data_IF_086519415292
#
_entry.id   IF_086519415292
#
_cell.length_a   1.000
_cell.length_b   1.000
_cell.length_c   1.000
_cell.angle_alpha   90.00
_cell.angle_beta   90.00
_cell.angle_gamma   90.00
#
_symmetry.space_group_name_H-M   'P 1'
#
loop_
_entity.id
_entity.type
_entity.pdbx_description
1 polymer ?
#
# COMPACT_ATOMS: atom_id res chain seq x y z
N UNK A 1 -1.78 -19.83 76.65
CA UNK A 1 -1.68 -20.25 75.34
C UNK A 1 -2.71 -19.84 74.39
N UNK A 2 -2.45 -19.54 73.07
CA UNK A 2 -3.15 -18.80 71.73
C UNK A 2 -2.95 -17.22 71.75
N UNK A 3 -2.04 -16.98 71.35
CA UNK A 3 -1.40 -15.37 70.69
C UNK A 3 -0.79 -15.60 69.44
N UNK A 4 -0.45 -16.67 68.32
CA UNK A 4 0.64 -17.22 67.05
C UNK A 4 -0.54 -17.08 66.09
N UNK A 5 -1.66 -17.25 66.17
CA UNK A 5 -2.35 -17.12 64.60
C UNK A 5 -2.97 -16.01 64.06
N UNK A 6 -2.78 -14.78 64.64
CA UNK A 6 -3.16 -13.57 63.91
C UNK A 6 -1.84 -12.93 63.04
N UNK A 7 -0.90 -13.28 62.98
CA UNK A 7 -0.37 -12.23 62.36
C UNK A 7 0.26 -12.88 61.23
N UNK A 8 0.11 -14.39 60.52
CA UNK A 8 0.42 -14.55 59.25
C UNK A 8 -0.66 -14.46 58.40
N UNK A 9 -1.95 -14.12 58.81
CA UNK A 9 -2.91 -14.03 58.20
C UNK A 9 -3.16 -12.84 57.37
N UNK A 10 -2.44 -11.24 58.33
CA UNK A 10 -2.20 -9.73 57.76
C UNK A 10 -1.31 -9.79 56.80
N UNK A 11 -0.24 -10.57 56.48
CA UNK A 11 1.02 -10.53 55.91
C UNK A 11 0.77 -10.81 54.20
N UNK A 12 -0.20 -11.94 53.81
CA UNK A 12 -0.43 -12.50 52.97
C UNK A 12 -1.84 -11.53 52.16
N UNK A 13 -2.19 -10.78 52.75
CA UNK A 13 -3.27 -9.73 52.25
C UNK A 13 -2.68 -8.80 51.71
N UNK A 14 -2.10 -8.48 52.28
CA UNK A 14 -1.42 -7.31 51.59
C UNK A 14 -0.10 -7.63 50.33
N UNK A 15 0.04 -8.39 50.31
CA UNK A 15 0.85 -9.34 49.20
C UNK A 15 0.36 -9.21 48.23
N UNK A 16 -0.98 -10.07 48.36
CA UNK A 16 -1.92 -10.04 47.74
C UNK A 16 -2.79 -8.94 46.44
N UNK A 17 -3.21 -8.12 47.22
CA UNK A 17 -3.11 -7.24 46.32
C UNK A 17 -1.81 -6.44 46.04
N UNK A 18 -0.96 -6.28 46.21
CA UNK A 18 0.09 -5.38 45.58
C UNK A 18 0.15 -6.00 44.37
N UNK A 19 0.21 -7.53 44.26
CA UNK A 19 0.35 -8.43 42.88
C UNK A 19 -0.67 -8.45 42.06
N UNK A 20 -1.74 -7.86 42.68
CA UNK A 20 -3.21 -8.09 41.78
C UNK A 20 -3.22 -6.76 41.12
N UNK A 21 -2.75 -5.31 41.89
CA UNK A 21 -2.31 -4.15 41.21
C UNK A 21 -1.33 -4.05 40.03
N UNK A 22 -0.66 -4.62 39.56
CA UNK A 22 1.20 -4.73 39.46
C UNK A 22 0.23 -5.62 38.00
N UNK A 23 -0.41 -6.75 38.41
CA UNK A 23 -0.99 -7.52 37.11
C UNK A 23 -2.20 -7.16 36.34
N UNK A 24 -3.09 -6.09 37.18
CA UNK A 24 -3.71 -5.29 36.15
C UNK A 24 -3.41 -4.11 35.43
N UNK A 25 -2.32 -3.59 35.43
CA UNK A 25 -1.52 -2.24 34.84
C UNK A 25 -0.76 -2.81 33.32
N UNK A 26 -0.29 -4.20 33.05
CA UNK A 26 -0.14 -4.90 31.87
C UNK A 26 -1.47 -4.31 30.66
N UNK A 27 -1.90 -3.29 30.48
CA UNK A 27 -2.51 -3.20 29.27
C UNK A 27 -1.58 -3.45 28.07
N UNK A 28 -1.54 -4.43 27.44
CA UNK A 28 -1.07 -4.90 26.00
C UNK A 28 -1.16 -3.30 25.30
N UNK A 29 -0.08 -2.49 25.33
CA UNK A 29 -0.32 -1.53 24.62
C UNK A 29 -0.29 -2.06 22.99
N UNK A 30 -1.29 -2.18 22.31
CA UNK A 30 -1.66 -2.50 21.01
C UNK A 30 -1.61 -1.72 20.06
N UNK A 31 -0.64 -2.09 19.64
CA UNK A 31 0.14 -0.92 18.21
C UNK A 31 -1.01 -1.45 16.95
N UNK A 32 -1.43 0.34 16.70
CA UNK A 32 -2.22 0.46 15.40
C UNK A 32 -2.27 0.24 14.35
N UNK A 33 -2.98 -0.77 13.59
CA UNK A 33 -2.55 -1.41 11.74
C UNK A 33 -3.59 0.16 11.05
N UNK A 34 -2.80 0.86 10.18
CA UNK A 34 -4.02 1.65 9.20
C UNK A 34 -3.37 1.16 8.08
N UNK A 35 -3.97 0.32 7.15
CA UNK A 35 -3.93 0.21 6.14
C UNK A 35 -4.33 0.93 4.81
N UNK A 36 -3.41 1.42 4.19
CA UNK A 36 -3.56 2.05 2.89
C UNK A 36 -3.60 1.87 1.60
N UNK A 37 -5.22 1.60 0.76
CA UNK A 37 -4.96 0.55 -0.25
C UNK A 37 -5.48 1.67 -1.22
N UNK A 38 -5.81 1.14 -2.46
CA UNK A 38 -6.07 2.19 -3.83
C UNK A 38 -5.88 1.65 -4.85
N UNK A 39 -5.78 2.22 -6.09
CA UNK A 39 -5.41 1.51 -7.65
C UNK A 39 -3.97 2.22 -7.72
N UNK A 40 -3.48 1.54 -8.65
CA UNK A 40 -1.90 1.74 -9.21
C UNK A 40 -2.07 4.07 -9.72
N UNK A 41 -1.28 4.68 -9.05
CA UNK A 41 -1.38 5.87 -8.75
C UNK A 41 -2.16 6.83 -8.81
N UNK A 42 -3.22 6.14 -8.11
CA UNK A 42 -4.06 6.87 -6.74
C UNK A 42 -3.58 7.85 -6.04
N UNK A 43 -2.53 7.76 -5.95
CA UNK A 43 -2.23 9.08 -4.72
C UNK A 43 -1.78 8.45 -3.06
N UNK A 44 -1.46 6.81 -3.01
CA UNK A 44 -1.21 6.01 -1.97
C UNK A 44 0.26 6.66 -1.11
N UNK A 45 1.26 6.79 -1.88
CA UNK A 45 2.48 7.29 -1.64
C UNK A 45 2.42 8.69 -1.17
N UNK A 46 1.43 9.78 -1.99
CA UNK A 46 1.16 10.79 -1.72
C UNK A 46 0.72 11.07 -0.22
N UNK A 47 0.20 10.07 -0.08
CA UNK A 47 -0.89 10.08 1.16
C UNK A 47 0.05 9.66 2.24
N UNK A 48 0.71 8.68 2.45
CA UNK A 48 1.77 8.20 3.33
C UNK A 48 2.50 9.52 3.29
N UNK A 49 3.24 10.21 2.54
CA UNK A 49 4.10 10.80 2.66
C UNK A 49 3.23 12.27 3.61
N UNK A 50 2.14 12.56 3.53
CA UNK A 50 1.40 13.87 4.08
C UNK A 50 1.30 13.35 5.32
N UNK A 51 1.68 12.15 5.77
CA UNK A 51 0.96 11.56 7.30
C UNK A 51 2.75 12.17 7.82
N UNK A 52 3.42 11.20 7.40
CA UNK A 52 4.77 11.28 7.86
C UNK A 52 5.21 12.55 7.95
N UNK A 53 5.21 13.73 7.01
CA UNK A 53 5.48 15.02 7.20
C UNK A 53 4.77 15.94 8.44
N UNK A 54 3.77 15.68 8.47
CA UNK A 54 2.87 16.07 9.69
C UNK A 54 3.04 15.54 10.89
N UNK A 55 3.32 14.19 11.07
CA UNK A 55 3.30 13.29 12.25
C UNK A 55 4.17 12.81 12.48
N UNK A 56 5.12 12.44 11.85
CA UNK A 56 6.18 11.25 11.66
C UNK A 56 7.03 11.95 12.58
N UNK A 57 7.12 13.17 13.37
CA UNK A 57 8.30 13.40 14.50
C UNK A 57 7.50 13.29 15.81
N UNK A 58 5.92 13.17 16.07
CA UNK A 58 5.27 13.68 17.29
C UNK A 58 5.10 11.83 17.70
N UNK A 59 4.98 10.95 16.51
CA UNK A 59 4.49 9.56 16.69
C UNK A 59 5.45 8.69 16.59
N UNK A 60 5.07 7.60 17.61
CA UNK A 60 6.46 6.56 17.13
C UNK A 60 5.07 5.58 16.05
N UNK A 61 6.17 5.41 14.73
CA UNK A 61 4.63 5.25 13.62
C UNK A 61 6.55 3.90 13.04
N UNK A 62 5.88 2.87 12.89
CA UNK A 62 6.44 2.18 11.47
C UNK A 62 5.62 2.23 10.39
N UNK A 63 6.27 1.68 8.97
CA UNK A 63 5.77 1.71 7.68
C UNK A 63 6.17 0.47 7.25
N UNK A 64 5.24 0.02 6.55
CA UNK A 64 5.61 -1.42 5.55
C UNK A 64 5.04 -0.85 4.13
N UNK A 65 6.10 -1.16 3.02
CA UNK A 65 6.17 -0.15 1.70
C UNK A 65 5.74 -1.83 1.05
N UNK A 66 4.76 -1.46 0.20
CA UNK A 66 4.98 -2.76 -1.07
C UNK A 66 4.76 -1.88 -2.12
N UNK A 67 6.04 -1.80 -2.88
CA UNK A 67 6.06 -0.87 -4.08
C UNK A 67 7.08 -0.98 -4.60
N UNK A 68 6.65 -1.02 -6.22
CA UNK A 68 8.14 -1.37 -7.06
C UNK A 68 9.21 -0.17 -7.43
N UNK A 69 10.20 -0.02 -6.47
CA UNK A 69 10.74 0.92 -6.69
C UNK A 69 11.22 1.83 -5.51
N UNK A 70 12.59 1.97 -5.50
CA UNK A 70 12.93 3.14 -4.28
C UNK A 70 12.76 4.26 -4.39
N UNK A 71 11.77 4.75 -5.33
CA UNK A 71 11.70 6.02 -5.62
C UNK A 71 10.58 6.84 -4.88
N UNK A 72 10.26 6.24 -4.38
CA UNK A 72 8.52 7.01 -3.46
C UNK A 72 8.39 7.06 -1.96
N UNK A 73 9.01 6.95 -1.55
CA UNK A 73 9.52 7.45 0.41
C UNK A 73 10.99 8.45 0.57
N UNK A 74 11.00 9.17 0.56
CA UNK A 74 12.41 10.06 0.56
C UNK A 74 13.23 9.02 1.71
N UNK A 75 14.06 7.96 1.78
CA UNK A 75 15.06 7.94 2.43
C UNK A 75 15.36 8.72 3.62
N UNK A 76 15.71 10.07 3.52
CA UNK A 76 15.80 10.96 3.87
C UNK A 76 14.57 11.27 5.07
N UNK A 77 13.48 11.36 4.57
CA UNK A 77 12.13 11.69 5.52
C UNK A 77 12.02 10.31 6.56
N UNK A 78 12.30 9.23 6.08
CA UNK A 78 12.23 8.26 7.23
C UNK A 78 13.86 7.64 7.90
N UNK A 79 14.77 8.04 7.57
CA UNK A 79 16.20 7.81 8.34
C UNK A 79 16.42 8.97 9.52
N UNK A 80 15.95 10.26 9.62
CA UNK A 80 16.44 11.14 10.28
C UNK A 80 15.14 11.70 11.18
N UNK A 81 13.97 11.00 10.98
CA UNK A 81 12.72 11.01 11.95
C UNK A 81 12.32 9.88 12.65
N UNK A 82 13.07 8.62 13.09
CA UNK A 82 13.22 7.36 13.68
C UNK A 82 12.13 6.48 13.37
N UNK A 83 11.47 6.62 12.17
CA UNK A 83 10.75 6.11 11.98
C UNK A 83 10.97 4.82 11.33
N UNK A 84 10.07 3.68 11.80
CA UNK A 84 10.80 1.89 11.36
C UNK A 84 10.32 1.77 10.10
N UNK A 85 10.49 1.63 9.32
CA UNK A 85 11.25 1.09 7.48
C UNK A 85 10.74 0.02 7.57
N UNK A 86 9.82 -0.75 6.99
CA UNK A 86 10.17 -2.53 6.21
C UNK A 86 9.66 -2.28 4.42
N UNK A 87 10.28 -2.74 4.14
CA UNK A 87 10.60 -2.70 2.20
C UNK A 87 9.97 -4.18 2.12
N UNK A 88 9.05 -4.09 1.27
CA UNK A 88 8.79 -5.19 0.79
C UNK A 88 9.06 -5.39 -0.96
N UNK A 89 9.48 -5.60 -1.57
CA UNK A 89 9.93 -5.88 -3.45
C UNK A 89 9.32 -7.30 -3.96
N UNK A 90 8.80 -6.64 -4.77
CA UNK A 90 8.11 -7.58 -5.81
C UNK A 90 7.19 -8.53 -5.92
N UNK A 91 6.06 -7.72 -5.51
CA UNK A 91 4.76 -8.30 -5.65
C UNK A 91 3.67 -7.67 -4.55
N UNK A 92 2.15 -8.59 -4.97
CA UNK A 92 1.51 -7.99 -3.97
C UNK A 92 1.59 -8.73 -2.35
N UNK A 93 1.35 -7.77 -1.71
CA UNK A 93 1.30 -8.25 0.02
C UNK A 93 0.54 -9.58 0.23
N UNK A 94 0.03 -9.71 -0.50
CA UNK A 94 -1.48 -10.50 -0.78
C UNK A 94 -1.27 -11.78 -1.02
N UNK A 95 -0.10 -11.40 -2.08
CA UNK A 95 0.54 -12.88 -2.66
C UNK A 95 0.32 -14.07 -2.25
N UNK A 96 0.75 -15.15 -2.46
CA UNK A 96 1.13 -16.44 -1.77
C UNK A 96 2.68 -16.47 -2.09
N UNK A 97 3.39 -15.79 -2.66
CA UNK A 97 4.84 -15.69 -3.05
C UNK A 97 5.32 -14.97 -1.69
N UNK A 98 4.81 -14.12 -1.33
CA UNK A 98 5.08 -12.86 -0.54
C UNK A 98 4.49 -13.02 1.14
N UNK A 99 3.53 -13.53 1.06
CA UNK A 99 2.76 -13.45 2.33
C UNK A 99 3.67 -14.10 3.38
N UNK A 100 4.81 -14.59 2.88
CA UNK A 100 5.28 -15.00 4.47
C UNK A 100 6.41 -14.12 4.68
N UNK A 101 7.07 -13.23 3.54
CA UNK A 101 7.88 -12.03 4.05
C UNK A 101 6.96 -10.92 4.72
N UNK A 102 5.73 -10.58 4.49
CA UNK A 102 4.94 -9.51 4.66
C UNK A 102 4.13 -9.98 6.21
N UNK A 103 4.41 -11.57 6.32
CA UNK A 103 4.33 -12.11 7.78
C UNK A 103 5.37 -11.68 8.83
N UNK A 104 6.36 -11.89 8.24
CA UNK A 104 8.01 -11.96 8.81
C UNK A 104 8.00 -10.21 9.66
N UNK A 105 7.35 -9.40 8.37
CA UNK A 105 7.32 -7.93 8.18
C UNK A 105 6.19 -7.23 9.72
N UNK A 106 5.42 -8.11 9.86
CA UNK A 106 4.55 -7.69 10.65
C UNK A 106 4.66 -8.17 11.80
N UNK A 107 5.44 -9.07 12.42
CA UNK A 107 5.92 -9.82 13.26
C UNK A 107 7.21 -9.08 13.68
N UNK A 108 7.92 -8.75 13.15
CA UNK A 108 9.21 -8.00 13.42
C UNK A 108 8.85 -6.46 13.83
N UNK A 109 7.52 -5.95 13.03
CA UNK A 109 7.31 -4.97 13.79
C UNK A 109 6.36 -4.81 14.84
N UNK A 110 6.13 -5.61 15.59
CA UNK A 110 5.18 -5.90 16.22
C UNK A 110 6.35 -6.16 17.78
N UNK A 111 7.56 -6.74 17.66
CA UNK A 111 8.71 -6.38 18.76
C UNK A 111 9.28 -4.86 18.36
N UNK A 112 8.69 -3.99 17.70
CA UNK A 112 9.09 -2.12 18.26
C UNK A 112 8.31 -1.39 18.90
N UNK A 113 8.47 -0.95 20.12
CA UNK A 113 7.77 0.17 20.50
C UNK A 113 6.98 1.20 19.39
N UNK A 114 6.52 1.27 18.84
CA UNK A 114 5.57 1.91 17.71
C UNK A 114 4.27 1.64 18.54
N UNK A 115 3.76 2.78 17.57
CA UNK A 115 1.80 3.34 18.25
C UNK A 115 0.88 3.05 17.24
N UNK A 116 1.63 3.26 16.43
CA UNK A 116 0.61 3.28 14.45
C UNK A 116 1.64 2.70 13.46
N UNK A 117 1.28 1.50 13.14
CA UNK A 117 1.68 1.23 11.90
C UNK A 117 1.35 1.54 10.26
N UNK A 118 1.36 1.83 9.80
CA UNK A 118 0.85 2.21 8.42
C UNK A 118 1.65 1.21 7.26
N UNK A 119 0.55 0.99 6.64
CA UNK A 119 0.76 -0.37 5.12
C UNK A 119 0.34 0.39 4.00
N UNK A 120 1.18 0.44 3.42
CA UNK A 120 0.71 0.73 1.80
C UNK A 120 0.90 -0.45 0.86
N UNK A 121 -0.33 -1.03 1.23
CA UNK A 121 -0.76 -2.09 -0.51
C UNK A 121 -0.62 -1.82 -1.67
N UNK A 122 -0.08 -2.68 -2.44
CA UNK A 122 -0.27 -2.84 -3.76
C UNK A 122 -1.55 -2.33 -4.29
N UNK A 123 -1.34 -1.50 -5.64
CA UNK A 123 -2.36 -1.11 -6.34
C UNK A 123 -3.50 -2.38 -7.08
N UNK A 124 -3.16 -3.45 -6.34
CA UNK A 124 -4.15 -4.47 -7.49
C UNK A 124 -4.17 -5.37 -6.13
N UNK A 125 -3.71 -5.03 -4.54
CA UNK A 125 -3.75 -5.96 -3.51
C UNK A 125 -5.81 -6.16 -3.04
N UNK A 126 -5.89 -6.97 -2.55
CA UNK A 126 -7.60 -7.07 -1.64
C UNK A 126 -7.05 -7.12 -0.53
N UNK A 127 -7.87 -6.58 0.17
CA UNK A 127 -7.55 -5.64 1.70
C UNK A 127 -8.51 -7.00 2.41
N UNK A 128 -9.28 -7.57 1.92
CA UNK A 128 -10.35 -8.75 2.44
C UNK A 128 -9.72 -9.36 3.98
N UNK A 129 -8.90 -10.33 3.25
CA UNK A 129 -8.07 -11.32 4.14
C UNK A 129 -7.12 -10.82 5.40
N UNK A 130 -6.99 -9.40 5.75
CA UNK A 130 -5.99 -8.92 6.73
C UNK A 130 -6.10 -9.49 8.22
N UNK A 131 -7.22 -8.79 8.21
CA UNK A 131 -7.99 -9.72 9.29
C UNK A 131 -7.47 -10.99 9.62
N UNK A 132 -7.87 -12.02 9.02
CA UNK A 132 -7.21 -13.94 9.00
C UNK A 132 -5.88 -13.83 9.34
N UNK A 133 -4.94 -12.49 8.48
CA UNK A 133 -3.09 -12.79 8.57
C UNK A 133 -2.98 -12.57 9.94
N UNK A 134 -3.87 -11.32 10.65
CA UNK A 134 -3.45 -10.67 12.19
C UNK A 134 -3.74 -11.98 13.04
N UNK A 135 -5.01 -12.77 12.25
CA UNK A 135 -5.33 -13.77 14.10
C UNK A 135 -4.41 -14.72 13.78
N UNK A 136 -3.95 -15.21 12.36
CA UNK A 136 -3.23 -16.39 12.25
C UNK A 136 -1.71 -16.00 12.92
N UNK A 137 -1.05 -14.81 13.46
CA UNK A 137 0.17 -14.59 13.97
C UNK A 137 -0.11 -14.11 15.46
N UNK A 138 -0.95 -13.80 15.75
CA UNK A 138 -1.30 -13.64 17.26
C UNK A 138 -1.06 -14.17 18.65
N UNK A 139 -0.46 -15.20 18.30
CA UNK A 139 0.20 -16.20 19.05
C UNK A 139 2.12 -15.59 19.23
N UNK A 140 2.55 -15.35 17.94
CA UNK A 140 3.76 -14.89 17.61
C UNK A 140 3.93 -13.56 18.19
N UNK A 141 2.68 -12.69 17.86
CA UNK A 141 2.67 -11.08 18.03
C UNK A 141 2.60 -10.84 19.75
N UNK A 142 1.71 -12.20 20.25
CA UNK A 142 1.17 -11.66 21.78
C UNK A 142 -0.03 -11.13 21.88
N UNK A 143 -0.70 -10.68 20.52
CA UNK A 143 -2.08 -9.91 20.03
C UNK A 143 -1.48 -8.63 20.76
N UNK A 144 -0.52 -8.07 19.56
CA UNK A 144 0.08 -6.60 20.33
C UNK A 144 -0.51 -5.80 19.00
N UNK A 145 -1.03 -6.29 17.64
CA UNK A 145 -1.57 -6.06 16.65
C UNK A 145 -3.14 -5.74 16.84
N UNK A 146 -3.18 -4.43 16.44
CA UNK A 146 -5.03 -4.19 16.34
C UNK A 146 -4.96 -2.81 15.10
N UNK A 147 -5.89 -3.79 14.35
CA UNK A 147 -6.66 -3.34 12.79
C UNK A 147 -6.87 -2.11 13.53
N UNK A 148 -6.90 -0.57 13.41
CA UNK A 148 -7.59 0.45 13.05
C UNK A 148 -8.71 0.89 12.33
N UNK A 149 -7.96 0.78 11.20
CA UNK A 149 -8.76 1.25 10.02
C UNK A 149 -7.99 1.07 8.54
N UNK A 150 -8.68 0.95 7.80
CA UNK A 150 -8.45 0.98 6.09
C UNK A 150 -9.07 2.13 5.23
N UNK A 151 -7.66 2.80 4.67
CA UNK A 151 -8.14 4.00 3.97
C UNK A 151 -8.13 4.05 2.80
N UNK A 152 -8.97 3.78 1.50
CA UNK A 152 -9.10 3.84 0.17
C UNK A 152 -8.94 4.79 -0.49
N UNK A 153 -7.85 4.66 -1.66
CA UNK A 153 -7.90 5.97 -2.02
C UNK A 153 -8.04 5.59 -4.08
N UNK A 154 -8.86 6.39 -4.01
CA UNK A 154 -9.97 6.40 -5.75
C UNK A 154 -9.15 7.81 -6.68
N UNK A 155 -8.63 7.45 -7.70
CA UNK A 155 -8.60 8.59 -8.42
C UNK A 155 -9.65 9.16 -9.46
N UNK A 156 -10.30 10.00 -9.33
CA UNK A 156 -11.28 10.32 -10.14
C UNK A 156 -11.43 10.30 -11.29
N UNK A 157 -10.41 10.61 -11.68
CA UNK A 157 -10.38 10.76 -13.49
C UNK A 157 -9.99 9.60 -13.87
N UNK A 158 -9.50 8.05 -13.52
CA UNK A 158 -9.63 6.71 -13.94
C UNK A 158 -10.76 5.77 -13.25
N UNK A 159 -11.20 6.17 -11.79
CA UNK A 159 -12.11 5.31 -11.41
C UNK A 159 -13.43 4.88 -12.31
N UNK A 160 -14.37 5.47 -12.62
CA UNK A 160 -15.60 5.07 -13.54
C UNK A 160 -14.72 3.99 -14.71
N UNK A 161 -13.55 4.31 -14.80
CA UNK A 161 -13.04 3.18 -15.98
C UNK A 161 -12.50 1.64 -15.51
N UNK A 162 -12.01 1.87 -14.32
CA UNK A 162 -11.49 0.71 -13.86
C UNK A 162 -12.30 -0.46 -13.02
N UNK A 163 -13.42 0.60 -11.90
CA UNK A 163 -14.05 -0.21 -11.36
C UNK A 163 -14.48 -1.36 -11.94
N UNK A 164 -15.55 -1.14 -13.08
CA UNK A 164 -15.81 -2.40 -13.81
C UNK A 164 -15.05 -3.44 -14.23
N UNK A 165 -13.98 -3.24 -14.20
CA UNK A 165 -12.88 -4.13 -14.66
C UNK A 165 -11.78 -4.76 -13.72
N UNK A 166 -12.03 -4.43 -12.80
CA UNK A 166 -11.37 -5.04 -11.72
C UNK A 166 -11.98 -5.09 -10.37
N UNK A 167 -12.15 -6.72 -10.32
CA UNK A 167 -12.74 -6.82 -8.78
C UNK A 167 -11.91 -6.45 -7.39
N UNK A 168 -10.17 -6.15 -7.43
CA UNK A 168 -9.26 -5.30 -6.75
C UNK A 168 -10.42 -4.09 -6.26
N UNK A 169 -10.36 -3.18 -6.78
CA UNK A 169 -11.05 -2.06 -7.17
C UNK A 169 -12.33 -2.31 -6.11
N UNK A 170 -13.41 -2.91 -6.37
CA UNK A 170 -14.51 -3.33 -5.64
C UNK A 170 -14.06 -3.58 -4.51
N UNK A 171 -13.43 -4.66 -4.01
CA UNK A 171 -12.80 -4.88 -2.92
C UNK A 171 -12.20 -3.64 -1.95
N UNK A 172 -11.40 -2.82 -2.80
CA UNK A 172 -10.76 -2.02 -1.83
C UNK A 172 -11.76 -1.30 -1.33
N UNK A 173 -12.89 -0.77 -1.60
CA UNK A 173 -13.70 0.37 -1.44
C UNK A 173 -14.83 -1.08 -0.51
N UNK A 174 -15.34 -1.66 -0.89
CA UNK A 174 -16.22 -2.68 -0.13
C UNK A 174 -15.29 -2.82 1.30
N UNK A 175 -14.09 -2.64 1.47
CA UNK A 175 -13.84 -3.38 2.59
C UNK A 175 -12.95 -1.75 3.34
N UNK A 176 -13.14 -0.83 2.93
CA UNK A 176 -12.67 0.63 3.32
C UNK A 176 -13.17 0.84 4.49
N UNK A 177 -12.89 1.76 5.58
CA UNK A 177 -13.31 2.99 6.60
C UNK A 177 -13.14 3.69 5.96
N UNK A 178 -12.56 4.39 4.90
CA UNK A 178 -12.22 6.10 4.63
C UNK A 178 -12.48 6.03 3.11
N UNK A 179 -13.03 6.37 2.34
CA UNK A 179 -12.01 6.27 1.15
C UNK A 179 -12.28 8.06 0.68
N UNK A 180 -10.67 7.90 -0.03
CA UNK A 180 -10.27 9.49 -0.40
C UNK A 180 -10.60 9.41 -1.93
N UNK A 181 -11.46 10.28 -2.39
CA UNK A 181 -11.67 10.19 -3.97
C UNK A 181 -10.43 11.65 -4.65
N UNK A 182 -9.30 10.76 -4.69
CA UNK A 182 -8.53 12.15 -4.86
C UNK A 182 -8.24 12.56 -6.94
N UNK A 183 -7.75 13.90 -6.91
CA UNK A 183 -7.29 14.78 -7.80
C UNK A 183 -8.87 14.99 -8.17
N UNK A 184 -9.88 15.32 -7.27
CA UNK A 184 -11.25 15.83 -7.26
C UNK A 184 -11.64 16.68 -8.48
N UNK A 185 -10.72 17.65 -8.34
CA UNK A 185 -10.50 19.31 -8.99
C UNK A 185 -10.23 19.00 -11.13
N UNK A 186 -9.63 17.74 -11.23
CA UNK A 186 -9.46 17.32 -12.35
C UNK A 186 -10.59 16.63 -13.44
N UNK A 187 -12.06 16.54 -12.66
CA UNK A 187 -13.00 15.96 -13.30
C UNK A 187 -14.42 17.11 -13.11
N UNK A 188 -15.09 16.95 -13.77
CA UNK A 188 -16.76 17.80 -13.35
C UNK A 188 -16.95 17.14 -12.52
N UNK A 189 -18.29 17.90 -11.75
CA UNK A 189 -19.20 17.47 -11.03
C UNK A 189 -20.05 16.30 -10.65
N UNK A 190 -20.37 16.06 -12.23
CA UNK A 190 -20.97 15.24 -12.57
C UNK A 190 -20.41 13.40 -12.31
N UNK A 191 -18.94 13.94 -12.71
CA UNK A 191 -18.11 12.37 -12.17
C UNK A 191 -18.13 12.37 -10.77
N UNK A 192 -17.87 13.04 -10.67
CA UNK A 192 -17.78 12.68 -8.26
C UNK A 192 -19.19 12.62 -8.08
N UNK A 193 -20.65 13.40 -8.47
CA UNK A 193 -21.43 12.49 -8.22
C UNK A 193 -21.65 10.96 -8.63
N UNK A 194 -21.44 10.74 -9.60
CA UNK A 194 -21.27 8.83 -10.03
C UNK A 194 -20.32 8.12 -9.39
N UNK A 195 -19.05 8.69 -9.19
CA UNK A 195 -18.43 7.96 -7.88
C UNK A 195 -18.94 7.90 -6.43
N UNK A 196 -19.48 9.01 -6.08
CA UNK A 196 -20.27 8.95 -4.84
C UNK A 196 -21.46 7.72 -4.74
N UNK A 197 -21.77 8.04 -6.03
CA UNK A 197 -23.52 7.04 -6.29
C UNK A 197 -22.84 5.40 -6.20
N UNK A 198 -21.59 5.10 -7.10
CA UNK A 198 -20.92 3.44 -6.66
C UNK A 198 -20.34 3.27 -5.67
N UNK A 199 -19.39 4.50 -5.17
CA UNK A 199 -18.92 3.97 -3.66
C UNK A 199 -19.98 3.79 -2.84
N UNK A 200 -21.54 4.59 -2.56
CA UNK A 200 -22.62 4.55 -1.52
C UNK A 200 -23.20 3.52 -1.78
N UNK A 201 -23.66 2.63 -2.97
CA UNK A 201 -23.92 1.52 -3.22
C UNK A 201 -23.28 -0.35 -2.95
N UNK A 202 -21.89 0.17 -2.83
CA UNK A 202 -21.05 -0.72 -2.20
C UNK A 202 -20.71 -0.29 -1.05
N UNK A 203 -20.68 0.63 -0.34
CA UNK A 203 -20.28 0.71 1.23
C UNK A 203 -21.23 2.13 1.60
N UNK A 204 -21.77 1.79 2.48
CA UNK A 204 -22.49 3.01 3.01
C UNK A 204 -21.64 3.19 4.49
N UNK A 205 -21.04 2.94 4.94
CA UNK A 205 -20.35 3.38 5.97
C UNK A 205 -19.12 3.99 6.19
N UNK A 206 -18.40 3.87 4.83
CA UNK A 206 -16.93 4.62 5.13
C UNK A 206 -17.44 5.99 4.80
N UNK A 207 -16.57 6.76 5.49
CA UNK A 207 -16.82 8.18 5.04
C UNK A 207 -15.58 8.79 3.81
N UNK A 208 -16.27 9.79 2.62
CA UNK A 208 -16.05 9.50 1.93
C UNK A 208 -15.09 11.63 1.23
N UNK A 209 -14.50 11.48 1.29
CA UNK A 209 -13.54 12.96 1.04
C UNK A 209 -12.89 13.18 -0.27
N UNK A 210 -13.29 14.36 -0.76
CA UNK A 210 -12.97 14.95 -2.43
C UNK A 210 -11.68 15.58 -1.81
N UNK A 211 -10.94 15.63 -2.72
CA UNK A 211 -9.36 16.19 -2.33
C UNK A 211 -8.76 15.95 -3.67
N UNK A 212 -7.38 17.01 -3.63
CA UNK A 212 -6.22 16.65 -4.56
C UNK A 212 -5.50 16.48 -3.57
N UNK A 213 -3.96 15.82 -4.06
CA UNK A 213 -2.77 15.20 -3.74
C UNK A 213 -3.14 14.64 -1.94
N UNK A 214 -4.30 14.13 -1.89
CA UNK A 214 -4.68 13.31 -0.64
C UNK A 214 -4.44 14.64 0.63
N UNK A 215 -5.19 15.58 0.37
CA UNK A 215 -4.76 16.56 1.67
C UNK A 215 -6.00 16.60 2.14
N UNK A 216 -6.09 15.56 3.58
CA UNK A 216 -7.34 15.68 4.50
C UNK A 216 -7.01 15.73 5.91
N UNK A 217 -7.54 16.23 6.59
CA UNK A 217 -7.47 16.46 7.95
C UNK A 217 -7.48 15.45 8.60
N UNK A 218 -6.02 14.36 8.69
CA UNK A 218 -5.37 13.23 9.01
C UNK A 218 -5.68 13.11 10.73
N UNK A 219 -5.97 14.06 11.54
CA UNK A 219 -6.17 13.79 12.84
C UNK A 219 -7.35 14.04 13.14
N UNK A 220 -8.55 14.20 12.49
CA UNK A 220 -9.87 13.80 12.57
C UNK A 220 -10.34 12.63 11.67
N UNK A 221 -9.92 12.53 10.20
CA UNK A 221 -10.18 11.49 9.32
C UNK A 221 -9.43 10.29 10.09
N UNK A 222 -7.88 10.13 10.22
CA UNK A 222 -7.58 8.67 10.36
C UNK A 222 -7.04 8.39 11.85
N UNK A 223 -6.96 9.52 12.55
CA UNK A 223 -6.82 8.89 14.03
C UNK A 223 -8.36 8.31 14.87
N UNK A 224 -9.51 9.08 14.14
CA UNK A 224 -10.69 8.33 14.38
C UNK A 224 -11.42 7.03 13.64
N UNK A 225 -10.58 6.73 12.96
CA UNK A 225 -11.05 5.44 12.11
C UNK A 225 -11.52 4.66 13.22
N UNK A 226 -12.77 4.73 12.81
CA UNK A 226 -13.27 2.85 13.20
C UNK A 226 -13.57 1.97 12.62
N UNK A 227 -12.88 0.64 13.09
CA UNK A 227 -12.39 -0.10 12.15
C UNK A 227 -14.19 -1.18 11.91
N UNK A 228 -14.72 -0.95 10.88
CA UNK A 228 -16.00 -1.36 10.91
C UNK A 228 -15.79 -3.41 10.14
N UNK A 229 -16.02 -3.70 11.64
CA UNK A 229 -15.62 -5.24 11.35
C UNK A 229 -16.21 -5.99 9.96
N UNK A 230 -15.82 -6.20 9.21
CA UNK A 230 -15.93 -6.79 7.77
C UNK A 230 -15.56 -7.89 8.01
N UNK A 231 -16.89 -9.30 7.32
CA UNK A 231 -16.63 -10.58 7.25
C UNK A 231 -15.27 -10.56 6.34
N UNK A 232 -14.75 -11.85 6.92
CA UNK A 232 -13.12 -11.59 5.83
C UNK A 232 -13.67 -12.84 5.05
N UNK A 233 -13.68 -12.25 3.68
CA UNK A 233 -13.46 -12.82 2.36
C UNK A 233 -12.57 -14.02 1.70
N UNK A 234 -13.04 -15.21 1.16
CA UNK A 234 -11.91 -15.35 0.25
C UNK A 234 -11.45 -13.76 -0.54
N UNK A 235 -10.27 -14.07 -0.93
CA UNK A 235 -9.46 -13.22 -1.44
C UNK A 235 -9.24 -13.28 -2.88
N UNK A 236 -9.81 -12.42 -3.64
CA UNK A 236 -9.91 -12.40 -5.05
C UNK A 236 -7.77 -12.40 -5.53
N UNK A 237 -6.63 -12.48 -5.16
CA UNK A 237 -6.08 -12.75 -5.47
C UNK A 237 -5.34 -13.75 -6.18
N UNK A 238 -6.01 -14.55 -6.63
CA UNK A 238 -6.07 -15.34 -7.17
C UNK A 238 -5.12 -15.50 -8.31
N UNK A 239 -3.87 -16.65 -8.79
CA UNK A 239 -3.17 -16.58 -9.89
C UNK A 239 -3.69 -16.30 -11.05
N UNK A 240 -4.45 -16.48 -11.62
CA UNK A 240 -5.69 -16.14 -12.24
C UNK A 240 -6.47 -14.55 -12.72
N UNK A 241 -6.34 -14.04 -11.43
CA UNK A 241 -6.70 -12.83 -11.44
C UNK A 241 -6.04 -11.32 -11.23
N UNK A 242 -4.49 -11.74 -11.16
CA UNK A 242 -3.25 -11.13 -10.92
C UNK A 242 -3.36 -10.03 -12.84
N UNK A 243 -3.14 -9.27 -12.60
CA UNK A 243 -3.06 -8.33 -14.10
C UNK A 243 -2.08 -8.71 -14.32
N UNK A 244 -1.62 -9.04 -15.21
CA UNK A 244 -0.28 -9.69 -16.01
C UNK A 244 0.89 -8.51 -16.19
N UNK A 245 1.78 -9.01 -15.42
CA UNK A 245 3.15 -7.90 -15.33
C UNK A 245 4.13 -8.40 -16.68
N UNK A 246 4.59 -7.66 -17.28
CA UNK A 246 5.59 -7.91 -17.84
C UNK A 246 6.67 -7.01 -17.78
N UNK A 247 8.35 -7.27 -17.97
CA UNK A 247 9.07 -6.93 -17.39
C UNK A 247 9.94 -6.57 -18.70
N UNK A 248 10.31 -5.78 -19.42
CA UNK A 248 11.38 -5.18 -20.09
C UNK A 248 12.95 -5.01 -19.99
N UNK A 249 13.90 -5.26 -20.34
CA UNK A 249 15.18 -5.15 -20.19
C UNK A 249 15.96 -4.69 -21.02
N UNK A 250 16.58 -4.21 -20.93
CA UNK A 250 17.77 -4.20 -22.06
C UNK A 250 19.47 -3.82 -21.30
N UNK A 251 20.49 -4.30 -22.34
CA UNK A 251 21.61 -4.21 -21.96
C UNK A 251 22.57 -3.12 -22.61
N UNK A 252 21.80 -2.24 -23.43
CA UNK A 252 22.30 -0.95 -23.86
C UNK A 252 21.55 0.02 -23.99
N UNK A 253 21.95 1.08 -23.75
CA UNK A 253 21.19 2.63 -23.85
C UNK A 253 20.39 2.42 -25.27
N UNK A 254 19.28 2.99 -25.14
CA UNK A 254 18.44 3.74 -26.24
C UNK A 254 18.05 5.05 -26.44
N UNK A 255 18.04 5.12 -27.61
CA UNK A 255 17.61 6.78 -27.85
C UNK A 255 15.87 7.06 -26.84
N UNK A 256 16.37 8.19 -26.32
CA UNK A 256 15.35 8.84 -25.37
C UNK A 256 13.76 8.72 -26.25
N UNK A 257 13.64 9.02 -27.81
CA UNK A 257 12.86 9.47 -28.44
C UNK A 257 11.97 7.73 -29.04
N UNK A 258 12.61 6.69 -28.84
CA UNK A 258 12.88 5.68 -29.65
C UNK A 258 12.01 5.11 -28.27
N UNK A 259 12.49 5.17 -26.74
CA UNK A 259 12.29 4.83 -25.58
C UNK A 259 10.34 5.02 -25.66
N UNK A 260 10.54 6.72 -25.86
CA UNK A 260 9.54 7.13 -25.45
C UNK A 260 8.32 6.53 -26.51
N UNK A 261 8.55 6.50 -27.96
CA UNK A 261 7.77 5.24 -28.53
C UNK A 261 6.98 4.41 -27.89
N UNK A 262 8.12 3.59 -27.52
CA UNK A 262 7.47 2.32 -26.47
C UNK A 262 6.48 2.38 -25.84
N UNK A 263 6.75 3.72 -25.36
CA UNK A 263 5.47 3.87 -23.88
C UNK A 263 5.05 4.15 -24.35
N UNK A 264 4.48 5.36 -25.45
CA UNK A 264 3.22 5.91 -25.81
C UNK A 264 2.55 4.84 -26.58
N UNK A 265 3.16 4.02 -27.47
CA UNK A 265 2.34 2.95 -28.40
C UNK A 265 1.14 2.08 -27.27
N UNK A 266 2.76 1.37 -25.62
CA UNK A 266 1.68 0.48 -25.32
C UNK A 266 0.72 1.50 -24.24
N UNK A 267 1.09 2.69 -23.33
CA UNK A 267 -0.01 3.08 -22.44
C UNK A 267 -1.16 2.65 -22.68
N UNK A 268 -1.76 2.95 -23.39
CA UNK A 268 -3.03 2.66 -23.63
C UNK A 268 -3.46 0.98 -23.03
N UNK A 269 -2.41 0.77 -22.97
CA UNK A 269 -2.76 -1.45 -23.05
C UNK A 269 -2.16 -1.33 -21.44
N UNK A 270 -1.76 -0.50 -21.04
CA UNK A 270 -1.07 -0.81 -19.58
C UNK A 270 -1.57 -0.20 -18.50
N UNK A 271 -2.19 -0.78 -17.46
CA UNK A 271 -2.32 0.48 -16.45
C UNK A 271 -1.33 1.04 -15.67
N UNK A 272 0.17 0.71 -15.60
CA UNK A 272 0.93 1.45 -15.56
C UNK A 272 2.02 0.92 -15.75
N UNK A 273 3.05 1.69 -16.61
CA UNK A 273 4.28 1.59 -16.59
C UNK A 273 5.41 2.16 -15.72
N UNK A 274 6.24 1.26 -14.95
CA UNK A 274 7.55 2.28 -14.35
C UNK A 274 8.64 0.81 -14.37
N UNK A 275 9.58 2.40 -13.79
CA UNK A 275 11.40 1.82 -13.90
C UNK A 275 12.11 2.67 -14.50
N UNK A 276 13.10 2.16 -14.81
CA UNK A 276 14.47 2.75 -15.21
C UNK A 276 15.11 2.34 -16.73
N UNK A 277 15.94 3.07 -17.26
CA UNK A 277 16.03 3.03 -18.63
C UNK A 277 17.38 3.56 -19.09
N UNK A 278 18.44 3.14 -19.36
CA UNK A 278 19.59 4.15 -19.95
C UNK A 278 19.61 4.12 -20.95
N UNK A 279 19.19 5.56 -21.45
CA UNK A 279 19.55 6.09 -22.66
C UNK A 279 20.71 6.58 -23.17
N UNK A 280 20.88 7.36 -24.36
CA UNK A 280 22.30 7.68 -25.09
C UNK A 280 22.15 9.09 -24.59
N UNK A 281 20.96 9.52 -23.92
CA UNK A 281 21.63 11.07 -22.99
C UNK A 281 21.58 10.52 -21.09
N UNK A 282 21.83 9.78 -20.86
CA UNK A 282 21.91 8.92 -19.18
C UNK A 282 20.47 8.19 -18.92
N UNK A 283 20.76 8.04 -17.70
CA UNK A 283 19.43 7.36 -17.00
C UNK A 283 18.21 8.23 -16.97
N UNK A 284 17.37 7.01 -17.13
CA UNK A 284 16.01 7.85 -16.96
C UNK A 284 14.78 6.73 -16.39
N UNK A 285 14.13 7.67 -15.55
CA UNK A 285 12.79 7.42 -14.70
C UNK A 285 11.87 7.13 -15.51
N UNK A 286 10.99 5.95 -15.42
CA UNK A 286 9.39 5.80 -16.30
C UNK A 286 8.40 5.71 -15.41
N UNK A 287 7.17 6.75 -15.60
CA UNK A 287 6.41 6.18 -14.39
C UNK A 287 4.75 6.87 -15.03
N UNK A 288 4.55 5.80 -16.13
CA UNK A 288 3.55 6.41 -16.83
C UNK A 288 2.44 5.38 -16.70
N UNK A 289 0.80 5.97 -16.68
CA UNK A 289 -0.30 5.69 -16.81
C UNK A 289 -1.37 5.45 -17.95
N UNK A 290 -2.30 5.00 -18.25
CA UNK A 290 -3.05 5.33 -19.37
C UNK A 290 -3.03 6.40 -19.39
N UNK A 291 -3.49 7.76 -18.70
CA UNK A 291 -3.42 8.90 -18.84
C UNK A 291 -2.19 9.73 -19.21
N UNK A 292 -1.53 9.46 -17.98
CA UNK A 292 -0.26 10.19 -17.54
C UNK A 292 1.49 9.44 -18.34
N UNK A 293 1.72 10.54 -19.19
CA UNK A 293 3.42 10.06 -19.46
C UNK A 293 4.21 10.80 -18.32
N UNK A 294 5.33 10.28 -18.11
CA UNK A 294 6.51 10.99 -16.76
C UNK A 294 7.36 9.89 -17.05
N UNK A 295 8.55 10.66 -18.23
CA UNK A 295 9.79 10.32 -18.24
C UNK A 295 11.06 11.19 -18.11
N UNK A 296 11.51 11.16 -16.80
CA UNK A 296 12.48 12.35 -16.26
C UNK A 296 13.88 11.64 -16.02
N UNK A 297 14.85 12.86 -16.31
CA UNK A 297 16.10 12.25 -15.55
C UNK A 297 16.54 11.46 -14.19
N UNK A 298 17.28 10.82 -14.56
CA UNK A 298 17.76 10.01 -12.96
C UNK A 298 18.90 10.21 -12.73
N UNK A 299 19.17 10.40 -11.68
CA UNK A 299 20.90 10.93 -11.37
C UNK A 299 21.67 9.93 -10.87
N UNK A 300 20.97 8.07 -10.74
CA UNK A 300 21.72 7.07 -10.42
C UNK A 300 21.95 6.03 -11.91
N UNK A 301 22.75 5.72 -11.80
CA UNK A 301 22.76 4.56 -12.57
C UNK A 301 22.27 3.58 -12.17
N UNK A 302 21.57 3.21 -12.98
CA UNK A 302 20.55 1.93 -13.19
C UNK A 302 20.34 1.16 -13.97
N UNK A 303 20.17 -0.12 -13.96
CA UNK A 303 20.20 -1.00 -15.36
C UNK A 303 18.55 -0.79 -16.06
N UNK A 304 18.38 -0.71 -17.16
CA UNK A 304 17.65 -0.73 -17.76
C UNK A 304 16.52 -1.99 -17.39
N UNK A 305 15.87 -1.64 -16.41
CA UNK A 305 14.33 -2.69 -16.07
C UNK A 305 12.76 -1.32 -16.10
N UNK A 306 12.12 -1.67 -17.09
CA UNK A 306 10.60 -1.82 -17.07
C UNK A 306 9.36 -2.64 -17.09
N UNK A 307 8.59 -1.94 -15.82
CA UNK A 307 7.46 -3.14 -15.30
C UNK A 307 6.43 -2.71 -16.40
N UNK A 308 5.75 -3.05 -16.82
CA UNK A 308 4.07 -2.91 -17.43
C UNK A 308 3.89 -4.01 -16.24
N UNK A 309 2.35 -2.89 -16.06
CA UNK A 309 0.90 -3.77 -15.94
C UNK A 309 -0.37 -3.75 -16.61
N UNK A 310 -0.69 -4.86 -17.21
CA UNK A 310 -1.47 -4.82 -18.61
C UNK A 310 -2.63 -4.64 -17.65
N UNK A 311 -3.63 -3.69 -18.84
CA UNK A 311 -4.67 -3.35 -19.03
C UNK A 311 -5.52 -4.55 -20.16
N UNK A 312 -5.38 -5.30 -20.35
CA UNK A 312 -5.62 -6.27 -22.07
C UNK A 312 -5.02 -7.29 -21.43
N UNK A 313 -4.84 -8.06 -20.70
CA UNK A 313 -4.29 -9.24 -20.49
C UNK A 313 -2.94 -9.67 -20.90
N UNK A 314 -3.12 -10.84 -21.86
CA UNK A 314 -2.12 -11.17 -22.54
C UNK A 314 -1.85 -10.55 -23.76
N UNK A 315 -2.50 -10.14 -24.25
CA UNK A 315 -2.57 -9.12 -25.26
C UNK A 315 -1.19 -7.88 -24.98
N UNK A 316 -0.87 -7.21 -24.29
CA UNK A 316 0.07 -7.08 -23.70
C UNK A 316 1.34 -7.48 -24.45
N UNK A 317 1.72 -9.45 -24.05
CA UNK A 317 2.74 -9.54 -24.60
C UNK A 317 2.87 -9.08 -25.70
N UNK A 318 2.08 -9.47 -26.93
CA UNK A 318 2.00 -9.41 -28.26
C UNK A 318 2.34 -7.95 -28.84
N UNK A 319 2.01 -6.64 -28.09
CA UNK A 319 1.42 -5.83 -28.41
C UNK A 319 3.40 -5.32 -28.08
N UNK A 320 3.86 -5.65 -26.70
CA UNK A 320 5.26 -5.65 -26.58
C UNK A 320 6.35 -6.05 -27.62
N UNK A 321 6.18 -7.75 -27.92
CA UNK A 321 6.98 -8.03 -28.73
C UNK A 321 6.60 -7.59 -29.77
N UNK A 322 5.85 -7.12 -30.56
CA UNK A 322 5.40 -6.68 -31.62
C UNK A 322 6.25 -5.57 -32.06
N UNK A 323 6.26 -4.51 -30.86
CA UNK A 323 7.32 -3.47 -31.36
C UNK A 323 8.70 -3.71 -30.98
N UNK A 324 9.33 -4.61 -29.92
CA UNK A 324 10.54 -5.01 -30.05
C UNK A 324 11.31 -5.70 -31.29
N UNK A 325 10.47 -6.75 -31.78
CA UNK A 325 10.73 -7.31 -33.58
C UNK A 325 10.65 -6.01 -34.40
N UNK A 326 10.60 -5.12 -34.81
CA UNK A 326 10.46 -4.19 -35.20
C UNK A 326 11.47 -2.55 -35.03
N UNK A 327 11.86 -3.21 -33.87
CA UNK A 327 13.01 -2.27 -32.83
C UNK A 327 14.02 -3.05 -32.85
N UNK A 328 14.82 -4.13 -33.28
CA UNK A 328 15.67 -5.10 -32.29
C UNK A 328 17.12 -4.39 -31.70
N UNK A 329 17.52 -3.37 -33.23
CA UNK A 329 18.69 -2.75 -32.54
C UNK A 329 18.76 -1.77 -31.49
N UNK A 330 17.48 -1.60 -30.80
CA UNK A 330 17.01 -1.08 -29.28
C UNK A 330 17.87 -2.06 -28.19
N UNK A 331 18.17 -3.12 -28.50
CA UNK A 331 18.77 -4.20 -27.79
C UNK A 331 17.71 -4.55 -26.06
N UNK A 332 16.18 -3.83 -26.36
CA UNK A 332 15.58 -4.35 -25.25
C UNK A 332 15.10 -5.98 -25.79
N UNK A 333 14.32 -6.16 -24.49
CA UNK A 333 13.72 -7.73 -24.66
C UNK A 333 12.83 -8.09 -23.34
N UNK A 334 11.90 -8.68 -23.59
CA UNK A 334 11.28 -9.63 -22.30
C UNK A 334 12.24 -10.27 -21.68
N UNK A 335 11.91 -9.69 -20.35
CA UNK A 335 12.85 -10.35 -19.35
C UNK A 335 12.06 -11.72 -18.38
#
# INVERSE_FOLDING_TARGET
MLSSGRFFLQKNSEISSVLTDEFLFWEVRRMKIIMITGFLGSGKTTLMQNILCEYGKSMKAGVIVNDFGKENIDAKLLGEEGIALSELSNGSIFCACIKDKFVDSLIEMSHRDLEYLFIEASGLADPSNMGTILEGIKNETGGSLQMQGSVCITDAQTFLNIYNLLPAVERQITHADMIIVNKSSMVGAETIEKIHEIIKEKNTEAAIYDTDFCKVDMQHAIFELTNHKKEAEETTNAVSNRGLTLLVKGDTPVQPEVLEDLLRSVMPSAYRIKGFAQTTEGCMSVSCTMKNFNMNPWKEAEPTSIVFVSAVGIQLISLVSGWLQEHKETGLRIG
#
